data_IF_271516738179
#
_entry.id   IF_271516738179
#
_cell.length_a   1.000
_cell.length_b   1.000
_cell.length_c   1.000
_cell.angle_alpha   90.00
_cell.angle_beta   90.00
_cell.angle_gamma   90.00
#
_symmetry.space_group_name_H-M   'P 1'
#
loop_
_entity.id
_entity.type
_entity.pdbx_description
1 polymer ?
#
# COMPACT_ATOMS: atom_id res chain seq x y z
N UNK A 1 13.60 -57.38 -6.62
CA UNK A 1 14.53 -55.95 -6.94
C UNK A 1 14.50 -55.45 -8.22
N UNK A 2 13.32 -54.93 -9.03
CA UNK A 2 14.07 -54.45 -10.29
C UNK A 2 13.37 -53.06 -10.64
N UNK A 3 14.23 -52.44 -10.28
CA UNK A 3 13.63 -50.55 -10.87
C UNK A 3 14.33 -49.89 -11.72
N UNK A 4 15.72 -50.98 -13.02
CA UNK A 4 16.21 -50.75 -13.57
C UNK A 4 15.48 -50.15 -15.14
N UNK A 5 14.45 -50.22 -15.23
CA UNK A 5 13.58 -49.62 -16.22
C UNK A 5 13.25 -48.28 -16.60
N UNK A 6 13.14 -47.27 -15.13
CA UNK A 6 12.25 -45.94 -15.03
C UNK A 6 13.80 -45.17 -15.09
N UNK A 7 15.23 -45.45 -14.60
CA UNK A 7 15.89 -44.81 -14.80
C UNK A 7 16.55 -44.63 -16.63
N UNK A 8 16.22 -45.83 -16.85
CA UNK A 8 16.58 -45.95 -18.59
C UNK A 8 15.83 -45.07 -19.07
N UNK A 9 14.55 -45.22 -18.98
CA UNK A 9 13.68 -44.17 -19.91
C UNK A 9 13.60 -42.86 -19.47
N UNK A 10 14.09 -42.52 -18.08
CA UNK A 10 14.29 -40.93 -17.79
C UNK A 10 15.50 -40.66 -18.88
N UNK A 11 16.65 -41.36 -18.62
CA UNK A 11 17.89 -40.67 -19.10
C UNK A 11 17.66 -40.61 -20.78
N UNK A 12 16.65 -41.29 -21.49
CA UNK A 12 16.61 -41.58 -23.27
C UNK A 12 15.44 -40.10 -22.91
N UNK A 13 14.79 -39.78 -22.47
CA UNK A 13 13.45 -38.53 -22.57
C UNK A 13 14.40 -37.35 -22.47
N UNK A 14 15.52 -36.99 -21.34
CA UNK A 14 16.20 -36.12 -21.42
C UNK A 14 17.51 -35.93 -22.48
N UNK A 15 18.25 -36.72 -22.98
CA UNK A 15 18.56 -36.72 -24.38
C UNK A 15 17.92 -36.60 -25.80
N UNK A 16 16.54 -36.72 -25.27
CA UNK A 16 15.76 -36.71 -26.58
C UNK A 16 15.32 -34.46 -26.24
N UNK A 17 14.79 -34.55 -25.20
CA UNK A 17 14.61 -32.92 -25.20
C UNK A 17 15.77 -31.79 -24.85
N UNK A 18 16.64 -32.19 -24.33
CA UNK A 18 17.53 -31.14 -23.97
C UNK A 18 18.68 -31.25 -25.43
N UNK A 19 18.74 -30.07 -26.21
CA UNK A 19 19.54 -29.94 -27.42
C UNK A 19 21.17 -30.24 -27.17
N UNK A 20 21.22 -31.72 -27.10
CA UNK A 20 23.08 -32.10 -26.97
C UNK A 20 23.59 -31.66 -27.79
N UNK A 21 24.19 -30.54 -28.23
CA UNK A 21 25.19 -29.95 -29.12
C UNK A 21 25.45 -28.50 -29.09
N UNK A 22 25.15 -28.40 -27.53
CA UNK A 22 26.51 -27.38 -27.23
C UNK A 22 27.84 -26.96 -27.57
N UNK A 23 28.21 -26.80 -29.05
CA UNK A 23 29.84 -26.95 -29.51
C UNK A 23 30.08 -25.60 -28.22
N UNK A 24 31.26 -26.55 -27.78
CA UNK A 24 32.17 -25.89 -26.71
C UNK A 24 32.60 -24.73 -27.29
N UNK A 25 31.83 -23.21 -26.89
CA UNK A 25 32.89 -22.06 -27.98
C UNK A 25 34.33 -22.43 -27.29
N UNK A 26 35.30 -22.14 -28.13
CA UNK A 26 36.63 -22.05 -27.87
C UNK A 26 36.59 -20.40 -26.72
N UNK A 27 36.85 -20.44 -25.66
CA UNK A 27 36.86 -19.30 -25.11
C UNK A 27 37.67 -18.26 -25.31
N UNK A 28 37.14 -17.13 -25.63
CA UNK A 28 38.09 -15.68 -26.15
C UNK A 28 38.25 -15.60 -25.28
N UNK A 29 39.74 -15.09 -25.24
CA UNK A 29 40.91 -14.17 -24.39
C UNK A 29 39.69 -12.89 -24.37
N UNK A 30 39.34 -12.73 -22.90
CA UNK A 30 38.24 -11.70 -23.17
C UNK A 30 39.17 -10.32 -23.13
N UNK A 31 39.06 -9.45 -24.17
CA UNK A 31 39.70 -7.96 -23.73
C UNK A 31 39.36 -7.22 -22.40
N UNK A 32 40.18 -6.73 -22.08
CA UNK A 32 40.59 -6.30 -20.61
C UNK A 32 38.99 -5.09 -20.75
N UNK A 33 38.03 -5.42 -20.30
CA UNK A 33 36.25 -4.63 -20.00
C UNK A 33 37.35 -3.78 -19.21
N UNK A 34 36.80 -2.39 -19.78
CA UNK A 34 37.04 -1.20 -18.31
C UNK A 34 36.22 -1.34 -16.83
N UNK A 35 37.07 -1.60 -16.24
CA UNK A 35 36.29 -1.85 -14.83
C UNK A 35 35.00 -0.97 -14.77
N UNK A 36 33.72 -1.77 -14.49
CA UNK A 36 32.89 -0.45 -14.21
C UNK A 36 33.23 0.01 -13.01
N UNK A 37 32.76 1.73 -13.63
CA UNK A 37 32.85 2.28 -11.67
C UNK A 37 31.59 1.54 -11.05
N UNK A 38 31.71 1.54 -10.06
CA UNK A 38 30.44 0.75 -9.26
C UNK A 38 29.25 1.70 -8.81
N UNK A 39 28.26 1.85 -9.63
CA UNK A 39 27.28 2.91 -9.41
C UNK A 39 26.68 2.23 -8.54
N UNK A 40 26.75 4.02 -7.37
CA UNK A 40 26.47 3.40 -6.51
C UNK A 40 24.72 3.12 -5.92
N UNK A 41 24.48 2.05 -5.36
CA UNK A 41 23.47 1.26 -5.07
C UNK A 41 22.18 2.27 -4.73
N UNK A 42 21.37 2.81 -4.47
CA UNK A 42 20.80 3.43 -4.08
C UNK A 42 19.96 2.95 -2.65
N UNK A 43 20.75 1.61 -2.46
CA UNK A 43 19.91 0.73 -0.93
C UNK A 43 21.54 0.43 -0.41
N UNK A 44 22.63 1.29 -0.94
CA UNK A 44 23.66 1.17 0.08
C UNK A 44 23.95 2.70 0.52
N UNK A 45 22.93 3.11 0.86
CA UNK A 45 23.08 4.65 1.70
C UNK A 45 22.47 4.18 2.99
N UNK A 46 23.03 4.14 4.37
CA UNK A 46 22.58 4.01 5.75
C UNK A 46 20.90 5.31 5.74
N UNK A 47 19.86 3.94 6.24
CA UNK A 47 19.02 5.08 6.15
C UNK A 47 19.08 5.99 7.31
N UNK A 48 18.57 7.05 7.04
CA UNK A 48 18.97 8.34 8.41
C UNK A 48 17.49 7.88 9.21
N UNK A 49 17.61 7.28 10.47
CA UNK A 49 16.68 6.88 11.36
C UNK A 49 16.47 8.46 12.43
N UNK A 50 15.10 8.99 12.54
CA UNK A 50 15.33 9.65 13.60
C UNK A 50 15.91 9.52 14.97
N UNK A 51 16.37 9.91 15.64
CA UNK A 51 16.88 9.74 16.90
C UNK A 51 15.12 9.03 17.72
N UNK A 52 15.88 8.50 18.85
CA UNK A 52 14.57 8.25 19.93
C UNK A 52 14.08 9.58 20.49
N UNK A 53 14.58 10.58 20.98
CA UNK A 53 13.85 11.97 21.39
C UNK A 53 13.28 12.33 20.45
N UNK A 54 13.52 12.37 19.01
CA UNK A 54 12.23 13.13 17.88
C UNK A 54 11.65 11.93 17.41
N UNK A 55 11.71 10.44 17.38
CA UNK A 55 10.70 9.81 17.00
C UNK A 55 9.63 9.93 18.35
N UNK A 56 9.74 10.14 19.63
CA UNK A 56 9.11 10.24 20.49
C UNK A 56 8.30 11.58 20.80
N UNK A 57 8.91 12.18 20.13
CA UNK A 57 8.51 13.97 19.90
C UNK A 57 7.47 13.61 18.85
N UNK A 58 7.64 12.92 17.56
CA UNK A 58 6.70 12.86 16.42
C UNK A 58 5.79 12.20 17.42
N UNK A 59 5.36 11.13 17.85
CA UNK A 59 4.72 10.73 18.05
C UNK A 59 3.75 11.03 19.89
N UNK A 60 4.43 12.04 19.99
CA UNK A 60 3.36 12.92 20.66
C UNK A 60 2.92 13.90 20.18
N UNK A 61 3.20 14.50 19.15
CA UNK A 61 2.45 15.45 18.33
C UNK A 61 1.76 14.81 17.34
N UNK A 62 1.53 13.18 17.20
CA UNK A 62 0.48 12.53 16.13
C UNK A 62 -0.63 12.73 16.99
N UNK A 63 -0.05 11.99 18.42
CA UNK A 63 -1.09 12.13 20.08
C UNK A 63 -2.08 13.05 20.17
N UNK A 64 -1.46 14.52 19.63
CA UNK A 64 -2.06 15.32 20.36
C UNK A 64 -2.80 15.78 18.77
N UNK A 65 -2.33 15.75 17.96
CA UNK A 65 -3.07 15.96 16.73
C UNK A 65 -4.57 15.38 16.27
N UNK A 66 -4.15 13.70 16.66
CA UNK A 66 -5.64 13.14 16.87
C UNK A 66 -6.52 13.39 17.99
N UNK A 67 -6.25 13.52 18.79
CA UNK A 67 -7.17 14.08 19.99
C UNK A 67 -7.75 15.40 19.47
N UNK A 68 -7.21 16.42 19.00
CA UNK A 68 -7.95 17.34 18.09
C UNK A 68 -8.69 17.28 17.70
N UNK A 69 -8.45 16.04 16.39
CA UNK A 69 -9.51 16.17 15.46
C UNK A 69 -10.70 15.06 16.39
N UNK A 70 -10.67 14.50 17.00
CA UNK A 70 -11.93 13.60 18.00
C UNK A 70 -12.53 14.78 18.49
N UNK A 71 -12.27 15.60 19.34
CA UNK A 71 -12.78 16.59 20.13
C UNK A 71 -13.33 17.69 18.78
N UNK A 72 -12.90 17.75 17.94
CA UNK A 72 -13.53 18.49 16.99
C UNK A 72 -14.53 17.74 16.34
N UNK A 73 -14.92 16.67 16.07
CA UNK A 73 -15.83 15.47 15.53
C UNK A 73 -16.82 15.32 16.66
N UNK A 74 -16.77 15.07 17.98
CA UNK A 74 -17.42 15.08 18.82
C UNK A 74 -18.25 16.31 19.15
N UNK A 75 -17.47 17.88 18.78
CA UNK A 75 -18.45 18.95 19.02
C UNK A 75 -19.50 19.12 17.66
N UNK A 76 -18.83 18.61 16.80
CA UNK A 76 -19.45 18.39 15.34
C UNK A 76 -20.68 17.68 15.54
N UNK A 77 -20.65 16.45 15.84
CA UNK A 77 -22.12 15.41 16.18
C UNK A 77 -23.02 16.71 17.62
N UNK A 78 -22.03 16.56 18.39
CA UNK A 78 -23.26 17.46 19.46
C UNK A 78 -24.07 18.95 18.92
N UNK A 79 -23.31 19.00 17.72
CA UNK A 79 -23.50 20.58 17.40
C UNK A 79 -24.80 20.55 16.27
N UNK A 80 -24.52 19.04 15.82
CA UNK A 80 -26.17 18.60 14.77
C UNK A 80 -27.50 17.75 15.68
N UNK A 81 -26.81 17.41 16.93
CA UNK A 81 -27.91 16.56 17.45
C UNK A 81 -28.78 18.26 18.34
N UNK A 82 -28.34 19.13 18.62
CA UNK A 82 -29.05 20.05 18.98
C UNK A 82 -29.52 20.99 18.13
N UNK A 83 -29.28 20.83 17.03
CA UNK A 83 -29.60 21.66 15.23
C UNK A 83 -31.09 20.79 14.68
N UNK A 84 -30.78 19.37 15.13
CA UNK A 84 -32.17 18.65 14.64
C UNK A 84 -32.92 18.12 16.01
N UNK A 85 -32.55 18.55 17.08
CA UNK A 85 -33.45 18.61 18.39
C UNK A 85 -34.45 20.02 17.83
N UNK A 86 -33.67 21.18 17.66
CA UNK A 86 -34.48 22.31 16.76
C UNK A 86 -35.55 22.40 16.00
N UNK A 87 -35.19 21.75 14.76
CA UNK A 87 -36.02 21.87 14.10
C UNK A 87 -37.50 20.84 14.18
N UNK A 88 -37.15 19.44 14.81
CA UNK A 88 -37.95 18.97 15.10
C UNK A 88 -38.94 19.88 16.16
N UNK A 89 -38.79 20.84 17.33
CA UNK A 89 -39.54 21.47 17.34
C UNK A 89 -40.66 22.60 17.20
N UNK A 90 -39.95 22.98 15.61
CA UNK A 90 -40.31 23.49 14.69
C UNK A 90 -41.68 22.60 13.98
N UNK A 91 -41.42 21.36 14.23
CA UNK A 91 -42.11 20.07 13.36
C UNK A 91 -41.69 20.13 11.57
N UNK A 92 -40.21 20.40 11.68
CA UNK A 92 -39.36 20.38 10.32
C UNK A 92 -39.11 19.48 10.40
N UNK A 93 -38.70 18.80 9.43
CA UNK A 93 -37.84 16.98 9.30
C UNK A 93 -36.33 18.02 9.03
N UNK A 94 -35.18 17.18 9.74
CA UNK A 94 -34.31 17.32 10.26
C UNK A 94 -33.61 17.28 8.66
N UNK A 95 -32.75 17.98 7.81
CA UNK A 95 -32.42 17.60 6.41
C UNK A 95 -31.15 16.54 6.34
N UNK A 96 -31.04 15.48 6.61
CA UNK A 96 -30.30 14.43 6.77
C UNK A 96 -29.40 14.34 5.13
N UNK A 97 -27.81 15.17 4.82
CA UNK A 97 -27.58 14.86 3.53
C UNK A 97 -26.17 14.34 4.31
N UNK A 98 -26.09 13.46 3.20
CA UNK A 98 -24.27 12.95 2.96
C UNK A 98 -23.63 13.43 1.68
N UNK A 99 -22.60 12.94 1.30
CA UNK A 99 -21.78 13.06 0.28
C UNK A 99 -22.52 11.62 -0.42
N UNK A 100 -22.74 11.93 -1.70
CA UNK A 100 -23.62 10.35 -2.38
C UNK A 100 -24.70 10.26 -2.48
N UNK A 101 -25.55 10.68 -0.81
CA UNK A 101 -26.63 10.31 -0.46
C UNK A 101 -27.81 10.09 -1.73
N UNK A 102 -28.97 9.63 -2.06
CA UNK A 102 -30.02 10.00 -2.95
C UNK A 102 -30.66 11.25 -2.89
N UNK A 103 -30.82 11.54 -2.06
CA UNK A 103 -31.44 13.58 -2.60
C UNK A 103 -30.04 14.58 -1.91
N UNK A 104 -30.04 15.34 -2.52
CA UNK A 104 -29.10 16.72 -2.43
C UNK A 104 -30.20 17.75 -1.13
N UNK A 105 -28.91 18.81 -0.58
CA UNK A 105 -29.80 19.80 0.10
C UNK A 105 -30.79 20.45 -0.49
N UNK A 106 -31.10 20.77 -1.59
CA UNK A 106 -31.90 21.61 -2.52
C UNK A 106 -33.59 20.63 -2.43
N UNK A 107 -33.22 19.30 -2.30
CA UNK A 107 -34.68 18.30 -2.12
C UNK A 107 -35.12 18.87 -0.91
N UNK A 108 -34.68 19.21 0.14
CA UNK A 108 -35.26 19.88 1.75
C UNK A 108 -35.54 21.15 1.49
N UNK A 109 -35.28 22.04 0.71
CA UNK A 109 -36.09 23.79 0.70
C UNK A 109 -37.09 24.02 0.12
N UNK A 110 -37.55 23.45 -0.54
CA UNK A 110 -38.82 23.24 -0.65
C UNK A 110 -40.49 24.01 0.41
N UNK A 111 -40.08 23.02 1.65
CA UNK A 111 -40.95 22.49 2.51
C UNK A 111 -40.81 23.63 3.02
N UNK A 112 -40.97 25.05 2.84
CA UNK A 112 -41.15 26.24 3.78
C UNK A 112 -42.49 26.73 3.56
#
# INVERSE_FOLDING_TARGET
MAPSGLSACLRTLLALVLPATGRRRKQCVPEPVPVPVPVESPWSRPWTSPSKAEAAEIFRRQAERQAQVEAAWELRVQWERRRAAALATLGEDYPYTYEGGPFGADAFSDAG
#
